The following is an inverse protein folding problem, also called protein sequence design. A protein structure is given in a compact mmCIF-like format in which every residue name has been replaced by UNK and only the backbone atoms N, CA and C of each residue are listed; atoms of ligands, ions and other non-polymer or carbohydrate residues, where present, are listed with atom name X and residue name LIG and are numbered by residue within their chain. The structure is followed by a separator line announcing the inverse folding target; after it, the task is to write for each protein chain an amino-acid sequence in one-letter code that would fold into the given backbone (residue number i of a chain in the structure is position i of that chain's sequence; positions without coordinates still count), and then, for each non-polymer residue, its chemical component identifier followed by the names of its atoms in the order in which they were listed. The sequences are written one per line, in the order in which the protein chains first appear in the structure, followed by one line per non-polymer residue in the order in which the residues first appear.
data_IF_403839130240
#
_entry.id   IF_403839130240
#
_cell.length_a   1.000
_cell.length_b   1.000
_cell.length_c   1.000
_cell.angle_alpha   90.00
_cell.angle_beta   90.00
_cell.angle_gamma   90.00
#
_symmetry.space_group_name_H-M   'P 1'
#
loop_
_entity.id
_entity.type
_entity.pdbx_description
1 polymer ?
#
# COMPACT_ATOMS: atom_id res chain seq x y z
N UNK A 1 0.90 9.20 -8.88
CA UNK A 1 0.07 10.77 -9.15
C UNK A 1 -1.51 10.16 -9.19
N UNK A 2 -2.03 9.44 -9.84
CA UNK A 2 -3.34 9.41 -9.52
C UNK A 2 -3.85 8.85 -8.26
N UNK A 3 -2.91 7.84 -7.60
CA UNK A 3 -2.77 7.61 -6.22
C UNK A 3 -2.96 8.68 -5.44
N UNK A 4 -2.07 8.95 -5.44
CA UNK A 4 -1.71 10.48 -4.47
C UNK A 4 -2.93 11.60 -4.97
N UNK A 5 -3.33 11.78 -5.81
CA UNK A 5 -4.25 12.94 -6.15
C UNK A 5 -6.07 12.33 -5.92
N UNK A 6 -5.70 11.11 -5.73
CA UNK A 6 -7.17 10.61 -4.70
C UNK A 6 -7.34 10.77 -3.41
N UNK A 7 -6.13 11.41 -2.86
CA UNK A 7 -6.22 12.02 -1.29
C UNK A 7 -6.59 10.44 -0.47
N UNK A 8 -6.13 9.42 -1.22
CA UNK A 8 -6.44 7.90 -0.28
C UNK A 8 -5.80 7.82 0.40
N UNK A 9 -5.66 7.32 2.22
CA UNK A 9 -4.23 6.73 2.61
C UNK A 9 -4.18 6.06 2.82
N UNK A 10 -5.06 5.15 1.84
CA UNK A 10 -4.47 3.56 1.35
C UNK A 10 -5.03 3.10 0.53
N UNK A 11 -4.54 2.07 -0.31
CA UNK A 11 -4.25 1.23 -1.36
C UNK A 11 -4.32 -0.23 -0.98
N UNK A 12 -5.32 -0.90 -1.48
CA UNK A 12 -5.75 -1.98 -1.41
C UNK A 12 -5.41 -2.57 -2.82
N UNK A 13 -5.27 -3.97 -2.81
CA UNK A 13 -5.06 -4.74 -4.08
C UNK A 13 -5.44 -6.01 -4.00
N UNK A 14 -5.23 -7.49 -4.21
CA UNK A 14 -5.77 -8.50 -4.79
C UNK A 14 -5.02 -9.18 -5.79
N UNK A 15 -3.88 -8.05 -5.73
CA UNK A 15 -2.77 -8.55 -7.13
C UNK A 15 -1.22 -8.70 -6.16
N UNK A 16 -0.39 -9.11 -6.16
CA UNK A 16 0.56 -9.08 -5.25
C UNK A 16 1.74 -7.78 -6.20
N UNK A 17 1.34 -8.41 -7.53
CA UNK A 17 2.73 -8.92 -8.39
C UNK A 17 2.49 -6.83 -8.68
N UNK A 18 1.42 -6.38 -9.17
CA UNK A 18 0.80 -5.40 -9.03
C UNK A 18 1.16 -4.32 -7.67
N UNK A 19 0.62 -4.30 -6.85
CA UNK A 19 0.80 -3.96 -5.82
C UNK A 19 2.48 -3.71 -5.27
N UNK A 20 3.03 -4.84 -5.68
CA UNK A 20 4.45 -4.19 -4.82
C UNK A 20 5.41 -3.32 -5.87
N UNK A 21 4.75 -3.41 -7.61
CA UNK A 21 5.72 -2.31 -7.98
C UNK A 21 4.84 -1.27 -7.50
N UNK A 22 3.56 -0.92 -7.29
CA UNK A 22 2.90 0.41 -6.82
C UNK A 22 3.56 0.80 -5.60
N UNK A 23 3.53 0.35 -4.28
CA UNK A 23 4.31 0.13 -3.77
C UNK A 23 5.72 0.67 -3.16
N UNK A 24 6.33 0.13 -4.15
CA UNK A 24 7.83 0.26 -3.88
C UNK A 24 7.52 1.66 -4.54
N UNK A 25 7.57 2.31 -5.51
CA UNK A 25 7.31 3.42 -6.27
C UNK A 25 6.73 4.75 -5.07
N UNK A 26 5.75 4.38 -4.67
CA UNK A 26 5.11 5.30 -3.52
C UNK A 26 6.70 5.51 -2.48
N UNK A 27 6.78 4.26 -2.03
CA UNK A 27 7.37 4.42 -1.05
C UNK A 27 9.32 5.06 -1.28
N UNK A 28 9.46 5.35 -2.51
CA UNK A 28 10.66 5.52 -2.90
C UNK A 28 10.73 7.32 -3.19
N UNK A 29 9.10 7.72 -3.19
CA UNK A 29 8.30 8.63 -3.65
C UNK A 29 8.44 9.53 -2.32
N UNK A 30 8.42 9.14 -1.08
CA UNK A 30 8.24 9.10 0.43
C UNK A 30 6.72 9.59 0.28
N UNK A 31 5.59 8.79 -0.53
CA UNK A 31 4.47 8.87 -0.17
C UNK A 31 3.80 8.43 1.07
N UNK A 32 2.95 9.09 1.38
CA UNK A 32 1.85 8.54 2.59
C UNK A 32 1.48 7.77 2.82
N UNK A 33 1.08 7.28 1.32
CA UNK A 33 -0.35 6.39 1.23
C UNK A 33 0.31 5.03 1.11
N UNK A 34 -0.28 4.42 2.51
CA UNK A 34 0.37 2.67 3.27
C UNK A 34 -0.39 1.21 1.53
N UNK A 35 0.22 0.76 1.62
CA UNK A 35 -0.10 -0.62 0.48
C UNK A 35 -0.17 -1.49 1.12
N UNK A 36 -1.73 -2.21 1.08
CA UNK A 36 -2.27 -3.44 1.76
C UNK A 36 -2.70 -4.80 0.77
N UNK A 37 -2.41 -5.72 0.69
CA UNK A 37 -3.67 -7.29 0.35
C UNK A 37 -4.68 -6.63 0.51
N UNK A 38 -5.85 -6.40 0.10
CA UNK A 38 -7.34 -6.74 0.43
C UNK A 38 -7.57 -8.29 1.54
N UNK A 39 -6.56 -9.04 1.29
CA UNK A 39 -7.75 -10.20 2.64
C UNK A 39 -6.86 -9.57 3.41
N UNK A 40 -5.29 -9.51 3.65
CA UNK A 40 -5.06 -9.25 5.14
C UNK A 40 -5.89 -7.90 6.01
N UNK A 41 -6.38 -6.91 5.66
CA UNK A 41 -7.21 -6.08 5.95
C UNK A 41 -7.74 -6.61 6.35
N UNK A 42 -8.94 -7.24 5.62
CA UNK A 42 -9.86 -8.36 6.37
C UNK A 42 -9.95 -9.31 7.17
N UNK A 43 -8.65 -9.73 6.96
CA UNK A 43 -8.37 -10.70 8.19
C UNK A 43 -8.20 -10.01 9.49
N UNK A 44 -8.22 -8.65 9.83
CA UNK A 44 -8.20 -7.29 10.96
C UNK A 44 -6.63 -7.10 10.53
N UNK A 45 -5.80 -7.47 9.87
CA UNK A 45 -4.18 -6.85 10.24
C UNK A 45 -4.89 -5.05 9.54
N UNK A 46 -2.83 -4.45 9.19
CA UNK A 46 -3.04 -3.77 8.69
C UNK A 46 -2.32 -2.30 9.94
N UNK A 47 -2.30 -2.93 11.31
CA UNK A 47 -1.28 -2.21 12.08
C UNK A 47 0.19 -2.51 12.00
N UNK A 48 0.48 -3.30 11.25
CA UNK A 48 1.79 -3.76 10.95
C UNK A 48 2.60 -2.11 10.19
N UNK A 49 3.73 -2.44 9.10
CA UNK A 49 4.15 -2.25 8.48
C UNK A 49 3.37 -2.51 7.24
N UNK A 50 3.02 -1.81 6.40
CA UNK A 50 2.56 -1.75 5.13
C UNK A 50 3.46 -2.09 4.63
N UNK A 51 3.68 -2.61 3.05
CA UNK A 51 3.91 -3.54 1.88
C UNK A 51 5.20 -2.18 1.34
N UNK A 52 6.21 -2.65 1.57
CA UNK A 52 7.79 -1.89 1.41
C UNK A 52 7.92 -0.95 2.38
N UNK A 53 7.41 -1.08 3.38
CA UNK A 53 7.65 -0.01 4.67
C UNK A 53 8.45 -0.81 5.69
N UNK A 54 9.62 -0.63 6.63
CA UNK A 54 10.16 -1.38 7.72
C UNK A 54 9.67 -1.27 8.33
N UNK A 55 10.46 -2.66 9.32
CA UNK A 55 9.46 -2.96 10.67
C UNK A 55 9.57 -1.76 11.80
#
# INVERSE_FOLDING_TARGET
DAIERSGADMLLAGDLGCLMNMAGKLNRRGSKVRCFHTIEILAGGGDGPAIGEKP
#
